data_IF_257674304545
#
_entry.id   IF_257674304545
#
_cell.length_a   1.000
_cell.length_b   1.000
_cell.length_c   1.000
_cell.angle_alpha   90.00
_cell.angle_beta   90.00
_cell.angle_gamma   90.00
#
_symmetry.space_group_name_H-M   'P 1'
#
loop_
_entity.id
_entity.type
_entity.pdbx_description
1 polymer ?
#
# COMPACT_ATOMS: atom_id res chain seq x y z
N UNK A 1 -4.77 -28.32 45.17
CA UNK A 1 -3.90 -27.74 44.46
C UNK A 1 -4.82 -26.93 43.34
N UNK A 2 -5.35 -25.63 43.33
CA UNK A 2 -6.26 -24.64 42.64
C UNK A 2 -4.96 -24.65 40.95
N UNK A 3 -5.23 -25.17 39.74
CA UNK A 3 -4.96 -25.36 38.55
C UNK A 3 -5.29 -23.92 38.11
N UNK A 4 -4.02 -22.99 37.96
CA UNK A 4 -3.88 -21.88 37.95
C UNK A 4 -3.83 -21.70 36.00
N UNK A 5 -5.37 -21.77 35.15
CA UNK A 5 -4.84 -21.32 34.43
C UNK A 5 -4.88 -20.19 34.06
N UNK A 6 -3.41 -19.46 33.47
CA UNK A 6 -2.89 -17.96 33.23
C UNK A 6 -4.29 -17.40 32.50
N UNK A 7 -4.72 -16.28 32.69
CA UNK A 7 -6.19 -16.10 31.91
C UNK A 7 -5.48 -15.44 30.53
N UNK A 8 -6.06 -15.81 28.96
CA UNK A 8 -5.05 -15.77 28.04
C UNK A 8 -5.06 -14.24 27.50
N UNK A 9 -3.81 -13.85 27.37
CA UNK A 9 -4.09 -12.63 27.70
C UNK A 9 -5.11 -12.00 26.28
N UNK A 10 -5.17 -10.50 26.10
CA UNK A 10 -5.54 -9.97 25.78
C UNK A 10 -5.64 -8.99 24.41
N UNK A 11 -5.46 -9.33 23.01
CA UNK A 11 -4.94 -8.66 22.30
C UNK A 11 -5.67 -7.70 21.60
N UNK A 12 -5.34 -5.78 21.61
CA UNK A 12 -6.06 -5.32 20.95
C UNK A 12 -5.04 -4.74 19.64
N UNK A 13 -5.34 -5.06 18.13
CA UNK A 13 -4.78 -4.30 16.76
C UNK A 13 -5.20 -3.79 16.64
N UNK A 14 -5.01 -2.38 15.71
CA UNK A 14 -5.25 -1.26 15.36
C UNK A 14 -4.94 -1.36 13.57
N UNK A 15 -5.81 -1.27 12.74
CA UNK A 15 -5.30 -1.31 11.30
C UNK A 15 -5.71 -2.73 10.75
N UNK A 16 -6.46 -3.05 9.90
CA UNK A 16 -6.40 -3.80 9.19
C UNK A 16 -5.88 -3.97 7.66
N UNK A 17 -4.99 -3.34 7.88
CA UNK A 17 -4.05 -3.43 6.21
C UNK A 17 -3.30 -4.78 5.93
N UNK A 18 -2.78 -4.69 5.31
CA UNK A 18 -1.73 -5.93 5.15
C UNK A 18 -0.92 -6.77 6.43
N UNK A 19 -0.04 -6.01 6.89
CA UNK A 19 0.11 -6.56 8.18
C UNK A 19 -0.91 -7.05 9.17
N UNK A 20 -2.01 -5.76 9.52
CA UNK A 20 -3.16 -6.64 10.51
C UNK A 20 -4.01 -8.02 9.79
N UNK A 21 -3.99 -8.59 8.52
CA UNK A 21 -4.38 -9.33 8.42
C UNK A 21 -3.56 -10.65 8.23
N UNK A 22 -2.03 -10.50 8.29
CA UNK A 22 -1.13 -10.74 8.19
C UNK A 22 -1.30 -11.81 9.75
N UNK A 23 -0.63 -10.97 10.56
CA UNK A 23 -1.05 -11.35 12.42
C UNK A 23 -2.01 -11.76 12.95
N UNK A 24 -3.02 -11.47 12.38
CA UNK A 24 -4.09 -11.59 12.59
C UNK A 24 -4.32 -13.43 11.84
N UNK A 25 -3.67 -13.55 10.85
CA UNK A 25 -4.13 -14.87 9.91
C UNK A 25 -3.16 -15.47 11.10
N UNK A 26 -1.61 -15.12 11.65
CA UNK A 26 -0.97 -15.93 12.31
C UNK A 26 -0.93 -16.66 13.69
N UNK A 27 -1.90 -15.65 14.30
CA UNK A 27 -2.27 -15.74 15.41
C UNK A 27 -3.55 -16.95 15.44
N UNK A 28 -3.95 -16.81 14.47
CA UNK A 28 -5.10 -18.02 14.27
C UNK A 28 -4.84 -19.48 14.02
N UNK A 29 -4.07 -19.25 12.61
CA UNK A 29 -3.78 -20.65 11.97
C UNK A 29 -2.60 -21.35 12.50
N UNK A 30 -1.37 -20.48 13.37
CA UNK A 30 -0.20 -20.80 13.60
C UNK A 30 -0.24 -21.00 15.19
N UNK A 31 -0.99 -20.06 16.10
CA UNK A 31 -0.87 -20.33 17.79
C UNK A 31 -2.32 -21.21 17.98
N UNK A 32 -3.43 -20.91 17.21
CA UNK A 32 -4.55 -21.07 17.65
C UNK A 32 -5.19 -20.32 18.72
N UNK A 33 -4.84 -18.70 18.33
CA UNK A 33 -4.65 -17.55 19.23
C UNK A 33 -6.00 -17.09 19.28
N UNK A 34 -7.27 -16.95 19.78
CA UNK A 34 -8.69 -16.43 19.55
C UNK A 34 -8.67 -14.93 20.22
N UNK A 35 -8.21 -14.87 21.38
CA UNK A 35 -8.06 -13.89 22.39
C UNK A 35 -7.40 -11.92 21.63
N UNK A 36 -8.22 -11.93 21.04
CA UNK A 36 -7.44 -10.95 19.87
C UNK A 36 -9.14 -10.14 19.64
N UNK A 37 -8.78 -8.67 19.22
CA UNK A 37 -9.92 -8.12 18.18
C UNK A 37 -8.74 -6.95 17.35
N UNK A 38 -9.24 -6.84 16.22
CA UNK A 38 -8.38 -5.77 15.36
C UNK A 38 -9.62 -4.95 15.13
N UNK A 39 -9.05 -3.33 15.09
CA UNK A 39 -10.13 -1.98 15.06
C UNK A 39 -9.30 -1.37 13.77
N UNK A 40 -10.59 -1.26 12.95
CA UNK A 40 -10.36 -0.48 10.88
C UNK A 40 -11.51 0.89 11.15
N UNK A 41 -10.83 1.96 11.26
CA UNK A 41 -11.43 3.29 10.77
C UNK A 41 -11.99 3.31 9.72
N UNK A 42 -11.37 2.22 8.55
CA UNK A 42 -12.32 2.73 7.35
C UNK A 42 -13.40 1.60 6.87
N UNK A 43 -14.25 1.89 6.11
CA UNK A 43 -15.51 1.24 5.82
C UNK A 43 -15.62 -0.44 5.46
N UNK A 44 -13.69 -0.67 5.12
CA UNK A 44 -13.57 -1.66 4.71
C UNK A 44 -11.68 -2.00 5.09
N UNK A 45 -11.28 -3.56 4.84
CA UNK A 45 -10.76 -3.50 5.05
C UNK A 45 -9.21 -3.14 3.98
N UNK A 46 -8.03 -3.80 4.03
CA UNK A 46 -6.98 -2.93 3.04
C UNK A 46 -6.61 -2.06 3.12
N UNK A 47 -6.84 -0.67 3.95
CA UNK A 47 -6.34 0.21 4.01
C UNK A 47 -5.72 1.21 3.04
N UNK A 48 -4.37 1.28 3.03
CA UNK A 48 -3.71 1.88 1.62
C UNK A 48 -4.42 1.22 0.59
N UNK A 49 -4.39 0.02 -0.19
CA UNK A 49 -5.40 0.00 -1.41
C UNK A 49 -6.91 0.01 -1.18
N UNK A 50 -7.58 0.11 0.30
CA UNK A 50 -8.76 0.97 -0.06
C UNK A 50 -8.96 2.15 0.01
N UNK A 51 -8.43 3.04 0.14
CA UNK A 51 -8.05 4.43 0.47
C UNK A 51 -7.76 5.21 -1.51
N UNK A 52 -6.97 4.43 -2.36
CA UNK A 52 -6.36 5.26 -3.03
C UNK A 52 -7.02 4.64 -4.38
N UNK A 53 -8.16 5.31 -4.47
CA UNK A 53 -8.77 5.09 -5.90
C UNK A 53 -8.69 5.98 -7.44
N UNK A 54 -7.64 6.58 -7.39
CA UNK A 54 -7.21 7.21 -8.35
C UNK A 54 -6.76 6.10 -9.68
N UNK A 55 -7.13 6.22 -10.97
CA UNK A 55 -7.11 5.24 -12.20
C UNK A 55 -5.61 4.82 -12.36
N UNK A 56 -5.44 3.85 -12.35
CA UNK A 56 -4.24 2.63 -12.54
C UNK A 56 -3.22 2.88 -11.34
N UNK A 57 -4.27 2.30 -10.10
CA UNK A 57 -3.15 2.02 -8.53
C UNK A 57 -3.19 0.90 -9.10
N UNK A 58 -1.77 0.73 -8.89
CA UNK A 58 -0.96 -0.91 -8.67
C UNK A 58 0.34 -0.56 -7.95
N UNK A 59 0.76 -2.08 -7.01
CA UNK A 59 2.10 -2.02 -6.30
C UNK A 59 3.52 -1.38 -7.87
N UNK A 60 4.22 -1.04 -6.69
CA UNK A 60 5.84 -0.77 -7.82
C UNK A 60 6.58 -2.13 -7.64
N UNK A 61 6.45 -3.01 -6.75
CA UNK A 61 6.94 -4.39 -6.51
C UNK A 61 6.67 -4.98 -8.31
N UNK A 62 7.75 -5.70 -8.38
CA UNK A 62 7.64 -6.34 -9.77
C UNK A 62 6.73 -6.82 -10.36
N UNK A 63 6.18 -6.85 -11.03
CA UNK A 63 4.59 -7.43 -11.30
C UNK A 63 3.91 -6.28 -10.64
N UNK A 64 3.36 -5.52 -11.31
CA UNK A 64 2.58 -4.44 -11.15
C UNK A 64 0.97 -5.11 -10.93
N UNK A 65 0.59 -5.94 -9.52
CA UNK A 65 -0.94 -6.59 -9.22
C UNK A 65 -1.42 -4.97 -9.20
N UNK A 66 -2.54 -4.76 -10.10
CA UNK A 66 -3.74 -3.62 -9.95
C UNK A 66 -4.21 -3.54 -8.61
N UNK A 67 -4.43 -2.47 -8.05
CA UNK A 67 -5.00 -2.23 -6.93
C UNK A 67 -6.17 -3.75 -6.43
N UNK A 68 -7.19 -3.62 -7.76
CA UNK A 68 -8.56 -4.89 -7.35
C UNK A 68 -7.80 -6.38 -7.60
N UNK A 69 -6.50 -6.33 -8.08
CA UNK A 69 -6.33 -7.63 -7.65
C UNK A 69 -5.87 -8.19 -6.24
N UNK A 70 -5.63 -6.61 -5.59
CA UNK A 70 -4.78 -6.71 -4.36
C UNK A 70 -5.74 -7.07 -3.65
N UNK A 71 -6.64 -5.96 -3.55
CA UNK A 71 -7.96 -5.91 -2.92
C UNK A 71 -8.76 -7.44 -2.92
N UNK A 72 -8.69 -7.98 -3.68
CA UNK A 72 -9.45 -9.47 -3.63
C UNK A 72 -8.81 -9.84 -3.36
N UNK A 73 -7.22 -10.28 -2.89
CA UNK A 73 -6.28 -11.44 -2.61
C UNK A 73 -6.24 -11.10 -1.17
N UNK A 74 -6.64 -9.46 -0.70
CA UNK A 74 -6.61 -9.09 0.60
C UNK A 74 -8.15 -9.94 1.36
N UNK A 75 -9.01 -9.40 0.79
CA UNK A 75 -10.47 -10.42 0.96
C UNK A 75 -10.51 -11.94 1.13
N UNK A 76 -9.65 -12.42 0.11
CA UNK A 76 -9.82 -13.90 0.28
C UNK A 76 -8.85 -14.36 1.51
N UNK A 77 -7.46 -13.66 1.85
CA UNK A 77 -7.16 -13.69 2.70
C UNK A 77 -7.74 -13.84 4.33
N UNK A 78 -8.38 -12.21 4.28
CA UNK A 78 -9.59 -12.66 5.30
C UNK A 78 -10.78 -13.35 5.18
N UNK A 79 -11.38 -14.02 4.50
CA UNK A 79 -12.14 -14.85 4.35
C UNK A 79 -11.66 -16.13 4.55
N UNK A 80 -10.67 -16.64 4.24
CA UNK A 80 -9.40 -17.88 4.34
C UNK A 80 -9.31 -18.26 6.10
N UNK A 81 -8.81 -16.79 6.57
CA UNK A 81 -8.37 -16.98 8.25
C UNK A 81 -9.44 -16.59 9.03
N UNK A 82 -10.54 -15.74 8.73
CA UNK A 82 -11.66 -15.60 9.46
C UNK A 82 -11.31 -14.87 10.29
N UNK A 83 -10.53 -13.02 9.62
CA UNK A 83 -9.97 -12.60 10.13
C UNK A 83 -10.69 -11.20 9.79
N UNK A 84 -11.66 -10.87 10.65
CA UNK A 84 -12.66 -9.47 10.05
C UNK A 84 -12.62 -8.85 11.39
N UNK A 85 -12.50 -7.36 11.24
CA UNK A 85 -12.28 -6.02 12.10
C UNK A 85 -13.83 -5.95 12.75
N UNK A 86 -13.23 -5.50 13.74
CA UNK A 86 -14.49 -5.24 14.95
C UNK A 86 -15.43 -3.24 14.17
N UNK A 87 -16.27 -3.25 14.21
CA UNK A 87 -17.39 -2.51 14.26
C UNK A 87 -17.39 -1.29 15.47
N UNK A 88 -17.41 -1.74 16.41
CA UNK A 88 -17.61 -1.17 17.58
C UNK A 88 -16.64 -1.53 18.87
N UNK A 89 -16.41 -0.56 19.69
CA UNK A 89 -16.17 -0.65 21.05
C UNK A 89 -17.00 -1.36 21.70
N UNK A 90 -17.64 -2.13 21.30
CA UNK A 90 -18.63 -2.97 21.74
C UNK A 90 -18.00 -4.60 22.18
N UNK A 91 -17.38 -5.04 21.16
CA UNK A 91 -17.24 -6.20 20.56
C UNK A 91 -18.24 -7.03 20.37
N UNK A 92 -17.63 -7.73 19.01
CA UNK A 92 -19.15 -8.94 18.31
C UNK A 92 -19.09 -8.20 17.04
N UNK A 93 -19.82 -6.89 16.66
CA UNK A 93 -19.97 -6.19 16.04
C UNK A 93 -19.01 -6.51 14.65
N UNK A 94 -19.02 -7.00 13.42
CA UNK A 94 -18.36 -6.83 11.99
C UNK A 94 -18.33 -5.78 11.17
N UNK A 95 -17.26 -4.58 10.91
CA UNK A 95 -17.29 -3.74 10.40
C UNK A 95 -16.59 -2.56 11.06
N UNK A 96 -16.39 -1.36 10.39
CA UNK A 96 -15.40 -0.41 10.99
C UNK A 96 -16.08 0.78 11.85
N UNK A 97 -15.03 1.32 12.50
CA UNK A 97 -14.95 2.26 13.88
C UNK A 97 -15.96 3.25 13.26
N UNK A 98 -17.21 3.92 14.02
CA UNK A 98 -17.51 5.34 13.43
C UNK A 98 -16.29 6.42 14.40
N UNK A 99 -15.62 7.11 13.60
CA UNK A 99 -14.88 8.21 14.01
C UNK A 99 -15.36 8.93 15.09
N UNK A 100 -16.91 9.21 15.57
CA UNK A 100 -17.47 9.88 16.12
C UNK A 100 -17.30 9.16 17.77
N UNK A 101 -17.23 7.80 17.46
CA UNK A 101 -17.75 7.02 18.60
C UNK A 101 -16.25 7.14 19.60
N UNK A 102 -16.10 7.65 21.20
CA UNK A 102 -15.16 7.01 22.07
C UNK A 102 -15.50 6.28 22.75
N UNK A 103 -14.77 5.39 22.88
CA UNK A 103 -14.86 3.65 24.06
C UNK A 103 -13.14 3.85 24.78
N UNK A 104 -13.27 2.86 25.58
CA UNK A 104 -12.30 2.25 26.36
C UNK A 104 -12.13 1.07 26.33
N UNK A 105 -10.99 0.61 25.90
CA UNK A 105 -10.89 -1.17 26.35
C UNK A 105 -9.32 -1.20 27.02
N UNK A 106 -9.24 -2.33 27.87
CA UNK A 106 -8.11 -2.68 28.02
C UNK A 106 -7.90 -3.73 27.77
N UNK A 107 -6.22 -4.18 27.39
CA UNK A 107 -5.80 -5.39 27.07
C UNK A 107 -4.69 -5.28 27.57
N UNK A 108 -3.81 -6.52 27.47
CA UNK A 108 -2.23 -6.49 28.03
C UNK A 108 -1.42 -6.59 26.87
N UNK A 109 -1.56 -6.46 25.83
CA UNK A 109 -1.20 -5.58 24.38
C UNK A 109 -1.86 -5.15 23.59
N UNK A 110 -1.31 -4.13 23.11
CA UNK A 110 -1.45 -3.09 22.06
C UNK A 110 -0.85 -3.01 20.60
N UNK A 111 -0.93 -3.56 19.29
CA UNK A 111 -0.50 -3.61 18.21
C UNK A 111 -1.12 -2.55 17.34
N UNK A 112 -0.01 -1.76 17.05
CA UNK A 112 -0.34 -0.34 16.19
C UNK A 112 0.33 -0.64 14.71
N UNK A 113 -0.79 -0.77 14.01
CA UNK A 113 -0.09 -1.15 12.32
C UNK A 113 -1.24 -0.70 11.41
N UNK A 114 -1.28 0.74 11.98
CA UNK A 114 -2.15 1.92 11.45
C UNK A 114 -1.92 2.80 9.76
N UNK A 115 -0.54 2.20 9.77
CA UNK A 115 0.42 2.34 8.28
C UNK A 115 1.04 3.50 8.32
N UNK A 116 2.25 3.64 7.83
CA UNK A 116 3.15 5.06 7.70
C UNK A 116 2.23 6.18 6.23
N UNK A 117 1.74 5.30 5.82
CA UNK A 117 1.23 6.45 4.25
C UNK A 117 -0.20 6.66 4.26
N UNK A 118 -1.02 6.03 5.48
CA UNK A 118 -2.44 6.25 5.62
C UNK A 118 -3.08 8.11 5.45
N UNK A 119 -2.47 8.93 6.42
CA UNK A 119 -3.10 10.10 6.43
C UNK A 119 -2.00 10.76 5.49
N UNK A 120 -2.81 11.73 4.30
CA UNK A 120 -2.26 12.50 3.15
C UNK A 120 -2.12 13.76 3.58
N UNK A 121 -0.97 14.28 3.35
CA UNK A 121 -0.35 15.47 4.05
C UNK A 121 -1.55 16.55 2.89
N UNK A 122 -2.01 17.89 3.76
CA UNK A 122 -2.59 18.85 3.43
C UNK A 122 -2.02 19.71 2.07
N UNK A 123 -2.46 20.35 1.49
CA UNK A 123 -1.74 20.95 0.31
C UNK A 123 -1.18 22.40 1.01
N UNK A 124 -0.23 22.48 0.99
CA UNK A 124 0.73 23.63 1.83
C UNK A 124 0.99 24.52 0.77
N UNK A 125 0.66 24.72 -0.47
CA UNK A 125 1.24 25.68 -1.26
C UNK A 125 0.45 26.84 -1.08
N UNK A 126 1.11 28.00 -1.29
CA UNK A 126 0.82 29.29 -0.82
C UNK A 126 -0.58 29.71 -2.23
N UNK A 127 -1.65 29.99 -1.55
CA UNK A 127 -2.63 30.77 -2.24
C UNK A 127 -3.17 29.20 -3.30
N UNK A 128 -3.31 27.99 -2.10
CA UNK A 128 -4.24 27.17 -2.51
C UNK A 128 -5.64 26.54 -1.87
N UNK A 129 -6.15 28.22 -1.18
CA UNK A 129 -7.49 27.92 -0.49
C UNK A 129 -7.70 29.48 -1.71
N UNK A 130 -7.07 30.08 -2.20
CA UNK A 130 -7.57 31.04 -3.16
C UNK A 130 -8.64 30.34 -4.25
N UNK A 131 -7.66 29.36 -4.80
CA UNK A 131 -7.83 28.19 -5.92
C UNK A 131 -9.46 27.99 -6.75
N UNK A 132 -9.72 28.35 -7.39
CA UNK A 132 -11.53 28.43 -7.54
C UNK A 132 -11.53 26.81 -8.78
N UNK A 133 -10.83 26.36 -9.07
CA UNK A 133 -11.15 25.24 -9.51
C UNK A 133 -11.36 23.82 -8.40
N UNK A 134 -11.92 22.46 -9.15
CA UNK A 134 -11.64 21.23 -7.69
C UNK A 134 -10.04 21.13 -7.77
N UNK A 135 -10.24 20.76 -6.13
CA UNK A 135 -8.76 20.04 -6.02
C UNK A 135 -9.18 19.30 -5.05
N UNK A 136 -8.15 18.07 -4.55
CA UNK A 136 -8.11 16.76 -4.09
C UNK A 136 -6.71 16.75 -3.53
N UNK A 137 -6.38 15.27 -2.70
CA UNK A 137 -5.43 14.87 -2.65
C UNK A 137 -5.58 13.90 -3.52
N UNK A 138 -4.45 12.82 -3.74
CA UNK A 138 -4.67 11.90 -4.72
C UNK A 138 -4.72 10.06 -3.88
N UNK A 139 -4.58 10.87 -2.70
CA UNK A 139 -5.01 9.31 -1.64
C UNK A 139 -6.70 9.58 -1.35
N UNK A 140 -7.45 10.60 -2.01
CA UNK A 140 -8.50 10.94 -1.76
C UNK A 140 -9.38 11.62 -3.13
N UNK A 141 -9.16 10.81 -4.02
CA UNK A 141 -9.37 10.75 -5.85
C UNK A 141 -11.05 11.35 -5.27
N UNK A 142 -11.28 12.21 -6.48
CA UNK A 142 -12.59 12.49 -6.69
C UNK A 142 -13.08 12.32 -7.78
N UNK A 143 -13.59 11.28 -7.52
CA UNK A 143 -14.26 10.23 -8.90
C UNK A 143 -15.26 11.24 -9.80
N UNK A 144 -16.23 12.39 -9.21
CA UNK A 144 -17.46 13.11 -9.47
C UNK A 144 -16.46 14.39 -10.69
N UNK A 145 -15.28 14.48 -10.61
CA UNK A 145 -15.13 15.15 -11.38
C UNK A 145 -14.04 14.53 -12.80
N UNK A 146 -14.96 14.85 -13.99
CA UNK A 146 -13.66 14.57 -15.16
C UNK A 146 -12.91 15.13 -15.53
N UNK A 147 -11.66 14.87 -16.18
CA UNK A 147 -10.42 15.50 -16.40
C UNK A 147 -10.14 15.83 -17.62
N UNK A 148 -11.49 15.25 -18.54
CA UNK A 148 -11.52 15.40 -20.06
C UNK A 148 -11.60 17.05 -20.49
N UNK A 149 -10.51 17.80 -21.09
CA UNK A 149 -10.66 18.70 -21.85
C UNK A 149 -10.13 20.10 -20.65
N UNK A 150 -10.03 19.84 -19.35
CA UNK A 150 -9.63 20.24 -18.14
C UNK A 150 -7.67 20.80 -18.12
N UNK A 151 -7.11 21.57 -18.01
CA UNK A 151 -5.92 21.64 -17.63
C UNK A 151 -5.92 21.45 -16.19
N UNK A 152 -5.02 20.64 -15.96
CA UNK A 152 -4.68 19.97 -14.71
C UNK A 152 -3.28 20.31 -13.92
N UNK A 153 -3.51 20.84 -12.65
CA UNK A 153 -2.22 20.70 -12.35
C UNK A 153 -1.66 19.66 -11.67
N UNK A 154 -0.26 19.20 -11.69
CA UNK A 154 0.24 17.78 -10.24
C UNK A 154 1.13 18.19 -9.91
N UNK A 155 1.01 18.66 -8.41
CA UNK A 155 2.22 18.80 -6.82
C UNK A 155 2.82 17.69 -7.22
N UNK A 156 3.66 17.32 -7.20
CA UNK A 156 4.62 16.57 -6.72
C UNK A 156 5.23 15.62 -8.04
N UNK A 157 6.30 14.34 -7.66
CA UNK A 157 6.74 13.52 -8.65
C UNK A 157 7.25 11.88 -8.06
N UNK A 158 6.83 11.68 -6.86
CA UNK A 158 6.91 10.57 -6.27
C UNK A 158 6.26 9.48 -7.24
N UNK A 159 6.48 8.05 -6.49
CA UNK A 159 5.88 7.17 -6.72
C UNK A 159 4.16 7.31 -7.38
N UNK A 160 3.53 7.72 -6.42
CA UNK A 160 2.41 7.97 -6.89
C UNK A 160 2.04 8.77 -8.26
N UNK A 161 2.80 9.87 -8.28
CA UNK A 161 2.86 10.82 -9.50
C UNK A 161 3.67 10.12 -10.44
N UNK A 162 4.59 9.06 -10.59
CA UNK A 162 4.83 8.38 -11.43
C UNK A 162 3.80 7.35 -12.16
N UNK A 163 3.11 6.98 -11.65
CA UNK A 163 1.79 5.88 -12.15
C UNK A 163 0.92 7.37 -12.64
N UNK A 164 0.63 8.28 -11.69
CA UNK A 164 -0.27 8.99 -11.98
C UNK A 164 -0.68 10.14 -13.51
N UNK A 165 0.64 10.37 -13.43
CA UNK A 165 0.90 11.73 -14.42
C UNK A 165 0.50 10.88 -15.58
N UNK A 166 0.97 9.76 -16.29
CA UNK A 166 1.06 8.99 -17.66
C UNK A 166 -0.59 8.76 -18.00
N UNK A 167 -1.96 8.55 -16.83
CA UNK A 167 -3.26 8.87 -17.10
C UNK A 167 -3.53 9.98 -17.26
N UNK A 168 -3.26 10.88 -16.07
CA UNK A 168 -3.77 11.93 -16.40
C UNK A 168 -3.43 12.75 -17.90
N UNK A 169 -2.30 13.00 -18.36
CA UNK A 169 -2.20 13.05 -19.94
C UNK A 169 -2.61 12.71 -20.87
N UNK A 170 -3.18 11.55 -20.50
CA UNK A 170 -4.49 11.32 -21.36
C UNK A 170 -5.24 11.57 -21.53
N UNK A 171 -5.46 11.91 -20.18
CA UNK A 171 -7.30 12.35 -20.36
C UNK A 171 -7.56 14.08 -19.68
N UNK A 172 -6.49 14.59 -20.07
CA UNK A 172 -6.72 15.72 -20.20
C UNK A 172 -5.76 17.07 -21.26
N UNK A 173 -6.57 18.02 -21.77
CA UNK A 173 -6.24 19.11 -22.24
C UNK A 173 -4.82 19.08 -22.13
N UNK A 174 -3.93 19.72 -21.18
CA UNK A 174 -3.15 19.69 -20.73
C UNK A 174 -2.78 19.31 -19.42
N UNK A 175 -1.58 18.97 -19.18
CA UNK A 175 -0.54 19.09 -17.77
C UNK A 175 0.34 19.75 -17.33
N UNK A 176 0.25 20.22 -16.49
CA UNK A 176 0.98 21.24 -15.42
C UNK A 176 1.85 20.00 -14.19
N UNK A 177 3.35 19.33 -14.12
CA UNK A 177 3.28 18.99 -13.46
C UNK A 177 4.72 20.00 -12.61
N UNK A 178 4.39 20.20 -10.96
CA UNK A 178 5.54 20.97 -10.68
C UNK A 178 6.19 19.91 -9.53
N UNK A 179 7.56 19.53 -10.08
CA UNK A 179 8.30 18.95 -9.68
C UNK A 179 9.20 19.58 -8.70
N UNK A 180 9.33 19.29 -7.01
CA UNK A 180 10.29 19.93 -6.38
C UNK A 180 11.84 19.25 -6.11
N UNK A 181 11.83 18.03 -6.37
CA UNK A 181 13.33 17.49 -6.73
C UNK A 181 12.78 16.34 -7.33
N UNK A 182 14.21 15.98 -8.36
CA UNK A 182 14.35 15.08 -9.41
C UNK A 182 14.45 13.56 -8.41
N UNK A 183 13.48 12.49 -9.41
CA UNK A 183 13.82 11.54 -8.36
C UNK A 183 14.37 10.06 -9.96
N UNK A 184 14.75 8.96 -9.39
CA UNK A 184 15.29 7.87 -10.05
C UNK A 184 14.27 7.06 -10.64
N UNK A 185 14.25 7.40 -12.04
CA UNK A 185 12.57 6.38 -12.41
C UNK A 185 13.18 4.98 -13.38
N UNK A 186 12.89 4.05 -13.08
CA UNK A 186 13.32 2.78 -13.66
C UNK A 186 11.91 2.30 -14.28
N UNK A 187 12.46 1.26 -15.29
CA UNK A 187 11.28 0.72 -16.43
C UNK A 187 10.36 -0.72 -15.11
N UNK A 188 9.30 -0.47 -14.90
CA UNK A 188 8.68 -1.74 -14.86
C UNK A 188 7.63 -2.31 -15.19
N UNK A 189 8.81 -3.66 -16.05
CA UNK A 189 7.61 -4.34 -16.89
C UNK A 189 7.01 -5.41 -16.02
N UNK A 190 5.15 -5.00 -16.16
CA UNK A 190 4.54 -6.00 -15.36
C UNK A 190 4.70 -7.42 -16.30
N UNK A 191 5.33 -8.12 -16.05
CA UNK A 191 5.44 -9.37 -16.42
C UNK A 191 4.47 -10.68 -16.10
N UNK A 192 3.77 -11.26 -16.48
CA UNK A 192 2.76 -12.18 -16.10
C UNK A 192 3.50 -13.75 -15.58
N UNK A 193 3.27 -14.02 -14.53
CA UNK A 193 4.18 -15.49 -14.24
C UNK A 193 3.16 -16.36 -15.06
N UNK A 194 4.63 -17.30 -15.97
CA UNK A 194 3.86 -18.33 -16.44
C UNK A 194 3.22 -19.69 -15.38
N UNK A 195 2.55 -20.50 -16.08
CA UNK A 195 1.94 -21.58 -15.14
C UNK A 195 3.04 -22.54 -14.51
N UNK A 196 4.09 -22.59 -15.38
CA UNK A 196 5.29 -23.24 -14.56
C UNK A 196 5.42 -22.52 -13.55
N UNK A 197 5.90 -21.13 -13.28
CA UNK A 197 5.99 -20.87 -12.17
C UNK A 197 4.99 -20.97 -11.00
N UNK A 198 4.38 -20.98 -11.51
CA UNK A 198 3.06 -20.76 -10.54
C UNK A 198 2.55 -22.26 -10.16
N UNK A 199 2.92 -23.03 -10.52
CA UNK A 199 3.48 -24.55 -10.33
C UNK A 199 4.86 -24.38 -9.26
N UNK A 200 5.77 -23.75 -9.58
CA UNK A 200 7.04 -23.80 -8.36
C UNK A 200 6.37 -23.12 -7.18
N UNK A 201 6.14 -22.47 -7.28
CA UNK A 201 5.25 -21.41 -6.10
C UNK A 201 4.50 -21.96 -4.52
N UNK A 202 3.88 -23.32 -5.79
CA UNK A 202 2.53 -23.71 -4.76
C UNK A 202 3.58 -25.17 -4.49
N UNK A 203 3.86 -25.85 -4.68
CA UNK A 203 4.53 -26.93 -4.87
C UNK A 203 6.28 -27.48 -4.42
N UNK A 204 6.39 -25.59 -4.61
CA UNK A 204 8.29 -26.18 -4.60
C UNK A 204 9.01 -25.56 -3.46
N UNK A 205 8.76 -25.76 -1.86
CA UNK A 205 9.14 -24.91 -1.03
C UNK A 205 10.41 -24.02 -1.40
N UNK A 206 11.67 -24.49 -1.62
CA UNK A 206 12.82 -23.77 -1.72
C UNK A 206 12.60 -22.37 -2.68
N UNK A 207 12.11 -22.45 -3.83
CA UNK A 207 11.39 -21.53 -5.14
C UNK A 207 11.12 -20.46 -4.16
N UNK A 208 10.19 -20.38 -3.68
CA UNK A 208 10.02 -18.84 -2.39
C UNK A 208 11.26 -17.97 -2.31
N UNK A 209 11.81 -19.32 -1.30
CA UNK A 209 13.36 -18.49 -0.82
C UNK A 209 13.85 -17.82 -1.75
N UNK A 210 14.72 -18.89 -2.90
CA UNK A 210 14.97 -18.86 -4.02
C UNK A 210 15.25 -17.16 -4.55
N UNK A 211 13.29 -17.11 -4.86
CA UNK A 211 12.47 -15.69 -5.69
C UNK A 211 12.65 -14.68 -5.03
N UNK A 212 12.91 -14.97 -3.41
CA UNK A 212 13.11 -13.58 -2.44
C UNK A 212 14.60 -13.16 -2.48
N UNK A 213 15.44 -13.96 -2.56
CA UNK A 213 16.86 -13.63 -2.62
C UNK A 213 17.20 -13.21 -3.66
N UNK A 214 16.59 -13.21 -4.90
CA UNK A 214 16.54 -12.51 -6.31
C UNK A 214 16.35 -11.57 -6.26
N UNK A 215 15.18 -11.66 -5.82
CA UNK A 215 14.19 -9.99 -5.51
C UNK A 215 15.47 -8.89 -4.36
N UNK A 216 15.64 -9.56 -3.43
CA UNK A 216 16.64 -8.65 -2.57
C UNK A 216 17.95 -8.34 -2.86
N UNK A 217 18.79 -9.07 -4.23
CA UNK A 217 19.61 -9.55 -4.93
C UNK A 217 19.62 -7.90 -5.89
N UNK A 218 18.46 -7.73 -6.65
CA UNK A 218 18.07 -6.94 -7.53
C UNK A 218 17.61 -5.54 -7.49
N UNK A 219 17.22 -5.62 -5.77
CA UNK A 219 17.07 -4.01 -5.17
C UNK A 219 18.02 -3.59 -4.58
N UNK A 220 19.14 -4.65 -3.68
CA UNK A 220 20.19 -4.21 -3.13
C UNK A 220 21.19 -3.71 -4.39
N UNK A 221 21.01 -4.10 -5.57
CA UNK A 221 21.54 -4.20 -7.20
C UNK A 221 21.22 -2.00 -7.21
N UNK A 222 20.11 -1.78 -7.26
CA UNK A 222 19.89 -0.89 -7.26
C UNK A 222 20.02 0.34 -6.28
N UNK A 223 20.22 0.18 -5.15
CA UNK A 223 21.24 1.05 -3.89
C UNK A 223 22.32 1.16 -4.71
N UNK A 224 22.99 -0.11 -4.88
CA UNK A 224 24.70 0.15 -5.05
C UNK A 224 24.51 1.26 -6.50
N UNK A 225 23.27 1.19 -7.41
CA UNK A 225 23.67 2.36 -8.63
C UNK A 225 22.93 3.39 -8.41
N UNK A 226 22.13 3.99 -7.46
CA UNK A 226 22.03 5.34 -6.94
C UNK A 226 22.44 5.83 -5.69
N UNK A 227 23.48 5.44 -4.69
CA UNK A 227 23.66 5.64 -3.83
C UNK A 227 24.87 5.48 -3.15
N UNK A 228 25.99 4.32 -3.84
CA UNK A 228 27.16 4.23 -3.74
C UNK A 228 28.10 5.63 -4.08
N UNK A 229 28.28 6.37 -4.53
CA UNK A 229 28.69 7.27 -5.69
C UNK A 229 30.35 7.18 -6.11
N UNK A 230 30.57 6.00 -6.39
CA UNK A 230 31.84 5.22 -7.00
C UNK A 230 31.87 5.60 -8.17
N UNK A 231 32.96 6.12 -8.91
CA UNK A 231 33.10 5.96 -10.57
C UNK A 231 32.45 5.26 -11.21
N UNK A 232 32.42 3.32 -11.08
CA UNK A 232 31.40 2.41 -11.52
C UNK A 232 30.07 3.50 -11.36
N UNK A 233 29.02 3.17 -10.64
CA UNK A 233 27.79 3.66 -10.11
C UNK A 233 27.41 5.17 -10.90
N UNK A 234 28.23 6.04 -11.46
CA UNK A 234 28.03 7.28 -11.82
C UNK A 234 27.75 6.97 -13.45
N UNK A 235 28.98 6.41 -13.50
CA UNK A 235 28.83 5.81 -15.12
C UNK A 235 27.08 4.85 -15.31
N UNK A 236 27.46 3.72 -14.54
CA UNK A 236 26.21 3.43 -14.89
C UNK A 236 24.87 3.93 -14.34
N UNK A 237 24.84 5.27 -13.75
CA UNK A 237 23.71 5.84 -13.40
C UNK A 237 23.71 6.52 -14.82
N UNK A 238 24.23 7.37 -15.36
CA UNK A 238 24.54 8.29 -16.60
C UNK A 238 23.97 7.55 -18.18
N UNK A 239 24.43 5.98 -17.84
CA UNK A 239 23.81 5.00 -19.19
C UNK A 239 22.55 4.73 -18.75
N UNK A 240 21.79 4.41 -17.88
CA UNK A 240 20.67 4.52 -17.47
C UNK A 240 19.83 5.70 -17.89
N UNK A 241 20.28 6.95 -17.35
CA UNK A 241 19.74 8.18 -17.66
C UNK A 241 19.57 8.55 -19.03
N UNK A 242 20.31 8.03 -19.82
CA UNK A 242 20.25 8.37 -21.64
C UNK A 242 19.60 7.27 -21.89
N UNK A 243 18.98 5.96 -21.54
CA UNK A 243 18.41 5.20 -21.90
C UNK A 243 17.08 5.60 -21.62
N UNK A 244 16.19 6.16 -20.83
CA UNK A 244 15.31 6.83 -20.25
C UNK A 244 14.92 7.89 -20.69
N UNK A 245 15.54 8.65 -21.46
CA UNK A 245 15.39 9.58 -22.30
C UNK A 245 14.42 9.03 -23.75
N UNK A 246 14.66 7.95 -23.81
CA UNK A 246 14.45 7.14 -25.34
C UNK A 246 12.49 7.26 -24.69
N UNK A 247 12.28 6.68 -23.40
CA UNK A 247 10.67 6.40 -23.16
C UNK A 247 9.93 8.00 -23.21
#
# INVERSE_FOLDING_TARGET
MTSGRTAELRIIAIGCGVAGIALSAQLRSQLGYENFVVYEREKSISATWYLKTYPVVGCDSKRLAEQAEVLHYLQDAVDKFGVAPCASGRGGDRGCLDPREVFHKEAEMLVSWVGTISLPKECNVSGNETFKGDKWHSARWNLDVSLRGKRVAVVGNGCLAAQLVPYVTKETAQVHQSQRSPQWINESPNRTFTEFRKWCFRYEPPWERIYRFYLWKKTDALHDLYQSETARSLRDCAAATEQAKAY
#
